data_IF_749688025804
#
_entry.id   IF_749688025804
#
_cell.length_a   1.000
_cell.length_b   1.000
_cell.length_c   1.000
_cell.angle_alpha   90.00
_cell.angle_beta   90.00
_cell.angle_gamma   90.00
#
_symmetry.space_group_name_H-M   'P 1'
#
loop_
_entity.id
_entity.type
_entity.pdbx_description
1 polymer ?
#
# COMPACT_ATOMS: atom_id res chain seq x y z
N UNK A 1 21.78 -33.58 -26.84
CA UNK A 1 23.13 -32.73 -27.08
C UNK A 1 23.14 -31.89 -26.17
N UNK A 2 23.18 -31.22 -24.98
CA UNK A 2 23.13 -29.85 -24.63
C UNK A 2 24.27 -29.21 -25.07
N UNK A 3 23.33 -27.91 -26.00
CA UNK A 3 24.21 -26.72 -25.89
C UNK A 3 24.37 -25.99 -25.28
N UNK A 4 26.06 -26.52 -24.82
CA UNK A 4 26.69 -25.21 -23.83
C UNK A 4 26.90 -23.98 -24.65
N UNK A 5 25.54 -22.68 -24.22
CA UNK A 5 25.90 -20.81 -24.64
C UNK A 5 27.23 -20.52 -24.12
N UNK A 6 28.21 -20.81 -24.52
CA UNK A 6 29.55 -19.37 -24.21
C UNK A 6 29.49 -18.73 -24.15
N UNK A 7 29.38 -17.94 -23.30
CA UNK A 7 29.26 -15.99 -23.62
C UNK A 7 30.33 -15.57 -24.51
N UNK A 8 30.16 -15.28 -25.66
CA UNK A 8 31.24 -14.62 -26.16
C UNK A 8 32.09 -13.50 -25.65
N UNK A 9 33.94 -13.73 -25.89
CA UNK A 9 34.53 -12.69 -25.49
C UNK A 9 33.87 -11.12 -25.44
N UNK A 10 33.57 -10.98 -26.72
CA UNK A 10 32.62 -9.85 -26.66
C UNK A 10 31.74 -9.57 -25.86
N UNK A 11 30.66 -10.05 -25.27
CA UNK A 11 29.45 -9.84 -24.40
C UNK A 11 30.50 -9.29 -23.37
N UNK A 12 31.28 -10.43 -22.81
CA UNK A 12 31.98 -10.14 -21.69
C UNK A 12 32.45 -8.91 -21.46
N UNK A 13 33.29 -8.02 -22.63
CA UNK A 13 33.94 -6.76 -22.76
C UNK A 13 32.86 -5.70 -22.38
N UNK A 14 31.76 -6.08 -23.19
CA UNK A 14 30.78 -5.09 -23.62
C UNK A 14 30.07 -5.11 -21.97
N UNK A 15 29.47 -6.13 -20.93
CA UNK A 15 28.96 -6.29 -19.64
C UNK A 15 30.19 -5.49 -18.82
N UNK A 16 30.98 -5.97 -18.43
CA UNK A 16 32.36 -5.08 -18.07
C UNK A 16 32.71 -3.68 -18.38
N UNK A 17 32.31 -2.77 -19.75
CA UNK A 17 32.48 -1.88 -20.31
C UNK A 17 30.90 -0.89 -19.34
N UNK A 18 30.05 -1.94 -19.23
CA UNK A 18 28.85 -1.28 -19.05
C UNK A 18 28.30 -0.90 -17.65
N UNK A 19 29.34 -2.36 -16.81
CA UNK A 19 29.04 -2.02 -15.33
C UNK A 19 30.20 -0.84 -14.57
N UNK A 20 31.32 -0.45 -15.34
CA UNK A 20 31.76 0.60 -15.12
C UNK A 20 31.63 1.85 -15.15
N UNK A 21 30.72 2.02 -16.46
CA UNK A 21 29.89 3.45 -16.61
C UNK A 21 28.53 3.58 -15.20
N UNK A 22 28.18 2.58 -15.02
CA UNK A 22 27.43 2.64 -13.88
C UNK A 22 28.31 2.70 -12.74
N UNK A 23 29.32 2.20 -12.20
CA UNK A 23 30.12 2.31 -11.11
C UNK A 23 30.48 4.07 -10.68
N UNK A 24 30.31 5.03 -11.77
CA UNK A 24 30.58 6.42 -11.77
C UNK A 24 29.25 6.90 -10.94
N UNK A 25 28.52 6.74 -10.59
CA UNK A 25 26.95 7.36 -10.24
C UNK A 25 27.77 7.53 -8.91
N UNK A 26 27.54 8.75 -8.51
CA UNK A 26 28.25 8.99 -7.27
C UNK A 26 26.97 8.89 -6.29
N UNK A 27 27.63 8.09 -5.08
CA UNK A 27 26.80 7.54 -3.54
C UNK A 27 25.51 9.15 -3.23
N UNK A 28 26.48 9.65 -3.60
CA UNK A 28 25.34 10.98 -3.44
C UNK A 28 23.59 11.49 -3.55
N UNK A 29 23.90 10.91 -4.88
CA UNK A 29 22.31 10.63 -5.56
C UNK A 29 21.73 9.69 -5.63
N UNK A 30 22.23 8.30 -5.03
CA UNK A 30 21.59 7.40 -4.53
C UNK A 30 21.05 7.26 -3.12
N UNK A 31 21.36 8.27 -2.33
CA UNK A 31 21.57 8.13 -0.86
C UNK A 31 20.20 9.40 -1.00
N UNK A 32 20.06 10.33 -1.95
CA UNK A 32 19.29 11.02 -1.94
C UNK A 32 17.67 10.65 -2.85
N UNK A 33 17.74 9.43 -3.41
CA UNK A 33 16.95 9.06 -4.05
C UNK A 33 16.09 7.72 -2.78
N UNK A 34 16.78 7.34 -2.14
CA UNK A 34 16.87 6.12 -0.88
C UNK A 34 15.93 7.20 0.22
N UNK A 35 16.34 8.26 0.49
CA UNK A 35 15.45 9.30 1.25
C UNK A 35 14.29 9.70 0.92
N UNK A 36 14.49 10.00 -0.56
CA UNK A 36 12.99 10.64 -1.37
C UNK A 36 11.89 9.68 -1.43
N UNK A 37 12.28 8.16 -1.47
CA UNK A 37 11.73 7.02 -2.01
C UNK A 37 11.13 6.37 -0.64
N UNK A 38 11.41 6.71 0.79
CA UNK A 38 10.74 6.57 2.28
C UNK A 38 9.99 7.15 2.15
N UNK A 39 9.90 8.41 2.34
CA UNK A 39 9.30 9.70 2.53
C UNK A 39 7.59 9.31 1.80
N UNK A 40 8.07 8.95 0.77
CA UNK A 40 6.56 8.74 -0.39
C UNK A 40 6.20 7.28 -0.53
N UNK A 41 6.50 6.30 0.26
CA UNK A 41 6.69 5.13 0.18
C UNK A 41 5.09 4.95 0.42
N UNK A 42 3.93 4.54 -0.37
CA UNK A 42 2.69 3.89 0.14
C UNK A 42 2.85 2.68 0.82
N UNK A 43 2.04 2.46 2.40
CA UNK A 43 2.05 1.72 3.39
C UNK A 43 0.89 0.86 2.89
N UNK A 44 0.80 -0.37 2.80
CA UNK A 44 -0.22 -1.44 2.05
C UNK A 44 -0.66 -2.09 3.17
N UNK A 45 -2.17 -1.95 3.72
CA UNK A 45 -3.12 -2.89 3.95
C UNK A 45 -3.88 -4.21 3.61
N UNK A 46 -3.98 -5.34 3.38
CA UNK A 46 -4.57 -5.77 2.80
C UNK A 46 -5.70 -6.42 4.07
N UNK A 47 -7.17 -6.53 3.55
CA UNK A 47 -8.23 -6.52 4.71
C UNK A 47 -8.88 -7.62 4.41
N UNK A 48 -8.40 -8.17 3.21
CA UNK A 48 -9.40 -9.16 2.59
C UNK A 48 -9.88 -10.68 3.77
N UNK A 49 -10.66 -11.52 3.49
CA UNK A 49 -11.08 -11.90 3.88
C UNK A 49 -10.93 -12.31 5.73
N UNK A 50 -10.69 -11.18 6.39
CA UNK A 50 -10.75 -10.74 7.51
C UNK A 50 -12.17 -10.08 7.78
N UNK A 51 -12.71 -10.42 9.62
CA UNK A 51 -14.54 -10.21 10.06
C UNK A 51 -13.90 -8.68 10.12
N UNK A 52 -15.40 -8.05 10.06
CA UNK A 52 -15.48 -6.65 10.54
C UNK A 52 -15.03 -6.05 11.72
N UNK A 53 -15.04 -7.02 12.95
CA UNK A 53 -14.27 -6.36 14.16
C UNK A 53 -13.15 -6.34 13.69
N UNK A 54 -12.19 -7.37 13.65
CA UNK A 54 -10.77 -8.08 13.00
C UNK A 54 -10.40 -6.96 11.90
N UNK A 55 -11.07 -6.37 11.39
CA UNK A 55 -10.24 -5.28 10.04
C UNK A 55 -10.36 -3.96 10.50
N UNK A 56 -11.40 -3.46 11.82
CA UNK A 56 -11.46 -2.14 12.24
C UNK A 56 -10.60 -1.94 13.36
N UNK A 57 -9.75 -3.41 13.79
CA UNK A 57 -8.53 -3.24 14.47
C UNK A 57 -7.40 -2.88 14.08
N UNK A 58 -7.36 -3.60 13.35
CA UNK A 58 -6.41 -4.00 12.05
C UNK A 58 -6.29 -2.34 11.88
N UNK A 59 -6.98 -2.04 10.66
CA UNK A 59 -7.05 -0.05 10.36
C UNK A 59 -6.93 1.00 11.65
N UNK A 60 -7.60 0.58 12.75
CA UNK A 60 -7.28 1.32 13.66
C UNK A 60 -5.65 1.42 13.93
N UNK A 61 -5.09 0.36 14.10
CA UNK A 61 -3.58 0.13 14.71
C UNK A 61 -2.72 0.41 14.08
N UNK A 62 -3.24 0.00 12.12
CA UNK A 62 -2.88 0.70 11.18
C UNK A 62 -2.02 1.94 10.89
N UNK A 63 -2.92 2.61 10.92
CA UNK A 63 -3.83 4.21 10.73
C UNK A 63 -2.18 4.91 11.73
N UNK A 64 -2.57 4.39 13.14
CA UNK A 64 -1.97 4.98 14.09
C UNK A 64 -0.72 4.97 13.87
N UNK A 65 -0.03 3.77 14.22
CA UNK A 65 1.42 3.67 13.04
C UNK A 65 1.87 4.07 12.35
N UNK A 66 1.61 4.53 11.35
CA UNK A 66 1.40 5.04 10.05
C UNK A 66 1.67 6.21 9.90
N UNK A 67 0.60 6.89 10.91
CA UNK A 67 0.56 8.52 11.31
C UNK A 67 1.73 8.82 12.41
N UNK A 68 2.44 7.80 13.57
CA UNK A 68 3.23 8.32 13.89
C UNK A 68 4.64 7.65 13.34
N UNK A 69 5.01 7.13 12.31
CA UNK A 69 5.97 7.32 11.38
C UNK A 69 6.22 8.01 10.21
N UNK A 70 5.76 9.18 10.25
CA UNK A 70 5.09 9.96 9.28
C UNK A 70 4.74 10.11 7.76
N UNK A 71 4.24 8.65 7.56
CA UNK A 71 3.97 8.42 6.17
C UNK A 71 2.62 9.51 6.10
N UNK A 72 2.95 9.57 4.77
CA UNK A 72 1.66 10.32 4.22
C UNK A 72 0.19 9.40 2.90
N UNK A 73 0.48 8.79 2.71
CA UNK A 73 -0.39 7.80 2.15
C UNK A 73 -0.34 6.37 2.47
N UNK A 74 -1.71 6.17 2.36
CA UNK A 74 -1.74 4.50 3.15
C UNK A 74 -2.78 4.21 1.55
N UNK A 75 -2.51 2.64 1.76
CA UNK A 75 -3.54 1.58 0.10
C UNK A 75 -3.83 1.07 1.34
N UNK A 76 -5.71 0.77 1.73
CA UNK A 76 -5.82 -0.28 2.38
C UNK A 76 -6.95 -1.13 1.11
N UNK A 77 -6.83 -2.70 0.87
CA UNK A 77 -7.47 -3.30 0.08
C UNK A 77 -8.36 -3.90 0.97
N UNK A 78 -9.65 -3.82 0.72
CA UNK A 78 -10.62 -4.50 1.12
C UNK A 78 -11.09 -5.57 0.56
N UNK A 79 -11.25 -5.98 -1.02
CA UNK A 79 -11.40 -6.76 -1.26
C UNK A 79 -13.13 -5.98 -2.25
N UNK A 80 -13.92 -6.39 -3.58
CA UNK A 80 -14.88 -6.13 -3.97
C UNK A 80 -16.06 -6.89 -3.46
N UNK A 81 -16.42 -7.21 -2.41
CA UNK A 81 -17.22 -8.02 -1.46
C UNK A 81 -17.88 -8.98 -2.79
N UNK A 82 -17.47 -9.48 -3.80
CA UNK A 82 -18.22 -10.93 -4.63
C UNK A 82 -18.34 -11.73 -3.61
N UNK A 83 -17.38 -12.07 -2.87
CA UNK A 83 -16.99 -13.91 -2.21
C UNK A 83 -18.13 -13.85 -0.76
N UNK A 84 -18.29 -12.17 -0.43
CA UNK A 84 -18.84 -12.39 1.18
C UNK A 84 -19.98 -13.59 1.36
N UNK A 85 -20.00 -14.10 2.37
CA UNK A 85 -20.99 -15.51 2.44
C UNK A 85 -22.10 -14.96 2.86
N UNK A 86 -22.59 -13.68 3.00
CA UNK A 86 -23.52 -12.64 4.25
C UNK A 86 -24.88 -13.00 3.21
N UNK A 87 -25.07 -14.08 1.91
CA UNK A 87 -26.12 -14.67 1.10
C UNK A 87 -27.20 -14.93 2.28
N UNK A 88 -27.12 -15.69 3.49
CA UNK A 88 -27.85 -16.00 4.32
C UNK A 88 -28.20 -15.44 5.76
N UNK A 89 -27.93 -13.57 5.73
CA UNK A 89 -28.44 -13.21 6.70
C UNK A 89 -29.50 -12.09 6.55
N UNK A 90 -30.96 -12.29 6.13
CA UNK A 90 -31.76 -11.07 5.27
C UNK A 90 -31.43 -9.87 7.00
N UNK A 91 -31.27 -10.25 7.51
CA UNK A 91 -31.22 -9.09 8.81
C UNK A 91 -29.76 -8.18 8.82
N UNK A 92 -28.89 -8.46 8.04
CA UNK A 92 -27.75 -7.32 8.21
C UNK A 92 -27.96 -6.52 6.49
N UNK A 93 -27.59 -5.33 6.33
CA UNK A 93 -27.90 -5.07 5.54
C UNK A 93 -26.59 -5.44 4.73
N UNK A 94 -26.77 -5.72 3.76
CA UNK A 94 -25.66 -6.24 2.43
C UNK A 94 -24.66 -4.84 1.96
N UNK A 95 -24.78 -3.87 2.52
CA UNK A 95 -23.60 -2.70 2.21
C UNK A 95 -22.64 -2.93 3.94
N UNK A 96 -23.32 -3.07 4.91
CA UNK A 96 -22.61 -3.05 5.96
C UNK A 96 -21.60 -4.23 6.52
N UNK A 97 -22.12 -5.31 5.89
CA UNK A 97 -21.45 -6.84 6.01
C UNK A 97 -19.85 -6.45 5.09
N UNK A 98 -20.02 -5.49 3.87
CA UNK A 98 -18.78 -5.49 2.78
C UNK A 98 -17.54 -4.25 3.30
N UNK A 99 -16.96 -4.98 3.62
CA UNK A 99 -15.00 -4.15 4.44
C UNK A 99 -15.48 -3.08 3.50
N UNK A 100 -15.20 -3.03 2.06
CA UNK A 100 -15.55 -1.98 1.44
C UNK A 100 -16.48 -0.89 1.56
N UNK A 101 -17.46 -1.32 2.30
CA UNK A 101 -18.08 -0.06 2.89
C UNK A 101 -18.00 0.16 4.73
N UNK A 102 -17.62 -0.55 4.87
CA UNK A 102 -18.01 -0.81 6.68
C UNK A 102 -16.77 0.11 7.09
N UNK A 103 -15.16 -0.10 6.31
CA UNK A 103 -13.80 0.87 6.79
C UNK A 103 -14.28 1.84 6.49
N UNK A 104 -14.45 2.36 5.42
CA UNK A 104 -14.52 3.88 5.28
C UNK A 104 -15.58 4.57 6.49
N UNK A 105 -16.61 3.91 6.55
CA UNK A 105 -17.40 4.22 7.34
C UNK A 105 -16.74 4.54 8.49
N UNK A 106 -16.35 3.17 9.16
CA UNK A 106 -15.69 3.02 10.93
C UNK A 106 -14.54 4.54 11.12
N UNK A 107 -13.63 4.68 10.06
CA UNK A 107 -12.47 5.53 10.10
C UNK A 107 -13.38 7.22 9.97
N UNK A 108 -14.72 7.40 9.24
CA UNK A 108 -15.37 8.78 9.25
C UNK A 108 -15.92 8.57 11.10
N UNK A 109 -16.51 7.56 11.05
CA UNK A 109 -17.04 7.80 12.34
C UNK A 109 -16.06 8.00 13.88
N UNK A 110 -15.21 7.50 13.68
CA UNK A 110 -13.59 7.31 14.56
C UNK A 110 -13.11 8.64 14.54
N UNK A 111 -13.52 9.32 15.67
CA UNK A 111 -12.69 10.94 15.90
C UNK A 111 -11.80 11.26 15.82
N UNK A 112 -10.42 9.64 16.69
CA UNK A 112 -9.36 10.13 16.67
C UNK A 112 -8.51 9.25 15.51
N UNK A 113 -8.99 8.90 14.78
CA UNK A 113 -8.59 8.64 13.18
C UNK A 113 -8.88 9.81 12.45
N UNK A 114 -10.24 10.06 12.47
CA UNK A 114 -10.56 11.12 10.93
C UNK A 114 -9.47 12.70 11.67
N UNK A 115 -9.27 12.53 12.81
CA UNK A 115 -8.36 13.73 13.35
C UNK A 115 -6.91 13.55 12.59
N UNK A 116 -6.49 12.44 12.46
CA UNK A 116 -5.32 11.81 11.63
C UNK A 116 -5.18 12.13 9.94
N UNK A 117 -6.49 12.15 9.29
CA UNK A 117 -6.83 11.74 8.25
C UNK A 117 -7.12 13.23 7.47
N UNK A 118 -6.57 13.48 6.42
CA UNK A 118 -6.77 14.36 5.53
C UNK A 118 -8.03 14.36 4.74
N UNK A 119 -7.91 13.51 3.70
CA UNK A 119 -8.91 12.73 2.54
C UNK A 119 -9.08 11.46 2.49
N UNK A 120 -10.30 10.24 2.21
CA UNK A 120 -9.97 8.86 1.68
C UNK A 120 -10.75 9.27 0.46
N UNK A 121 -9.85 8.55 -0.69
CA UNK A 121 -10.40 8.69 -2.36
C UNK A 121 -10.51 7.06 -2.66
N UNK A 122 -10.70 6.56 -3.56
CA UNK A 122 -11.09 5.45 -4.12
C UNK A 122 -9.53 5.25 -4.80
N UNK A 123 -8.72 4.39 -4.81
CA UNK A 123 -7.84 3.34 -5.45
C UNK A 123 -8.01 3.28 -7.02
N UNK A 124 -6.59 3.63 -7.58
CA UNK A 124 -6.65 3.10 -9.11
C UNK A 124 -6.93 1.96 -8.92
N UNK A 125 -7.43 1.46 -10.57
CA UNK A 125 -7.66 0.29 -11.00
C UNK A 125 -6.14 -0.81 -10.62
N UNK A 126 -4.76 -0.07 -10.96
CA UNK A 126 -3.85 -0.56 -10.69
C UNK A 126 -3.37 -1.05 -9.13
N UNK A 127 -4.41 -0.57 -8.46
CA UNK A 127 -3.97 -0.53 -7.14
C UNK A 127 -4.90 -1.44 -6.50
N UNK A 128 -5.79 -2.21 -7.27
CA UNK A 128 -7.53 -2.17 -6.19
C UNK A 128 -8.55 -2.40 -6.91
N UNK A 129 -8.79 -0.91 -7.58
CA UNK A 129 -9.85 -0.26 -8.20
C UNK A 129 -10.80 -0.05 -6.75
N UNK A 130 -12.04 -0.22 -7.14
CA UNK A 130 -13.23 -0.58 -6.28
C UNK A 130 -13.03 -1.44 -4.79
N UNK A 131 -11.92 -2.26 -4.93
CA UNK A 131 -11.73 -3.29 -4.00
C UNK A 131 -10.55 -2.43 -2.69
N UNK A 132 -10.21 -0.86 -3.07
CA UNK A 132 -9.15 -0.41 -2.49
C UNK A 132 -9.64 1.02 -2.32
N UNK A 133 -8.52 1.74 -1.32
CA UNK A 133 -8.97 2.68 -1.02
C UNK A 133 -7.56 3.38 -0.51
N UNK A 134 -7.58 4.60 -1.08
CA UNK A 134 -6.54 5.83 -0.43
C UNK A 134 -7.10 6.30 0.79
N UNK A 135 -5.54 6.26 1.81
CA UNK A 135 -5.88 7.05 2.48
C UNK A 135 -4.64 8.34 3.07
N UNK A 136 -5.07 9.56 2.84
CA UNK A 136 -4.01 10.53 2.88
C UNK A 136 -4.36 11.09 4.26
N UNK A 137 -2.87 11.06 4.79
CA UNK A 137 -2.75 11.47 6.29
C UNK A 137 -2.13 13.12 6.54
N UNK A 138 -2.62 13.67 7.60
CA UNK A 138 -2.17 14.96 7.73
C UNK A 138 -0.89 15.00 8.21
N UNK A 139 -0.08 15.94 7.87
CA UNK A 139 1.64 15.96 8.57
C UNK A 139 1.29 15.93 10.00
N UNK A 140 2.42 14.95 10.65
CA UNK A 140 2.52 14.56 11.94
C UNK A 140 3.34 15.90 12.52
N UNK A 141 3.22 16.80 13.08
CA UNK A 141 3.53 18.58 13.69
C UNK A 141 4.44 17.87 14.91
N UNK A 142 4.90 16.17 15.12
CA UNK A 142 5.45 15.92 16.73
C UNK A 142 6.96 15.03 16.24
N UNK A 143 7.10 15.16 14.54
CA UNK A 143 7.62 14.58 14.35
C UNK A 143 9.17 15.38 14.01
#
# INVERSE_FOLDING_TARGET
MKKKYSVSSKDKRDWTAFTKQIGDISPKESDLWVQNTEINKVRKLDLHGSSLIEANKIVEKFIIESFNSGNKKLLIVTGKGLRSKSYYNPHVSDKLSVLRYSVPEFIRTDENLNSKIKRISKAEIKDGGDGAIYIFLKNNTNL
#
